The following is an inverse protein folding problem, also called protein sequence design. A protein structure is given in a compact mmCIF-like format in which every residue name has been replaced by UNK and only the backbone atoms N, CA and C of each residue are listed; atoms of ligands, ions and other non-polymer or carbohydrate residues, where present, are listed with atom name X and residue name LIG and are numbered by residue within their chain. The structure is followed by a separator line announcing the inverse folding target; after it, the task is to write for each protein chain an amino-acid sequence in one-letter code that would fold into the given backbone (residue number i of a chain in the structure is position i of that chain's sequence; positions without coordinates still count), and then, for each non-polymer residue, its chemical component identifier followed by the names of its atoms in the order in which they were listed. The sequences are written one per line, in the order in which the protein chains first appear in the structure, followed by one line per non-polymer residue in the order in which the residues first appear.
data_IF_594428788794
#
_entry.id   IF_594428788794
#
_cell.length_a   1.000
_cell.length_b   1.000
_cell.length_c   1.000
_cell.angle_alpha   90.00
_cell.angle_beta   90.00
_cell.angle_gamma   90.00
#
_symmetry.space_group_name_H-M   'P 1'
#
loop_
_entity.id
_entity.type
_entity.pdbx_description
1 polymer ?
#
# COMPACT_ATOMS: atom_id res chain seq x y z
N UNK A 1 13.47 24.13 -11.93
CA UNK A 1 12.52 24.26 -13.13
C UNK A 1 11.42 23.27 -12.30
N UNK A 2 10.39 24.34 -12.87
CA UNK A 2 8.88 23.91 -12.39
C UNK A 2 8.74 22.70 -13.31
N UNK A 3 8.28 21.31 -12.72
CA UNK A 3 7.87 20.46 -13.48
C UNK A 3 6.14 20.62 -13.20
N UNK A 4 5.96 21.36 -14.05
CA UNK A 4 3.74 21.21 -14.23
C UNK A 4 3.41 19.74 -14.17
N UNK A 5 2.25 19.75 -13.20
CA UNK A 5 1.60 18.27 -12.91
C UNK A 5 0.95 18.38 -13.72
N UNK A 6 1.28 16.93 -14.70
CA UNK A 6 0.36 16.45 -15.76
C UNK A 6 -0.88 15.82 -14.91
N UNK A 7 -2.18 15.86 -15.75
CA UNK A 7 -3.09 14.89 -15.22
C UNK A 7 -2.51 13.41 -15.25
N UNK A 8 -3.39 12.71 -14.05
CA UNK A 8 -3.44 11.68 -13.78
C UNK A 8 -4.08 10.63 -15.11
N UNK A 9 -3.29 9.65 -15.91
CA UNK A 9 -3.99 8.78 -16.91
C UNK A 9 -3.60 7.15 -16.48
N UNK A 10 -4.02 6.68 -15.45
CA UNK A 10 -4.21 5.56 -14.85
C UNK A 10 -5.52 4.73 -15.68
N UNK A 11 -5.30 4.15 -16.01
CA UNK A 11 -7.01 3.11 -16.10
C UNK A 11 -7.35 2.74 -15.10
N UNK A 12 -8.39 2.48 -14.85
CA UNK A 12 -9.51 1.68 -13.47
C UNK A 12 -8.87 0.23 -13.43
N UNK A 13 -7.99 -0.30 -14.48
CA UNK A 13 -7.43 -1.46 -14.23
C UNK A 13 -5.74 -1.30 -13.55
N UNK A 14 -5.07 -0.67 -14.46
CA UNK A 14 -4.21 -0.14 -13.66
C UNK A 14 -3.86 -0.05 -12.27
N UNK A 15 -5.00 0.58 -11.93
CA UNK A 15 -4.97 1.05 -10.21
C UNK A 15 -5.56 -0.19 -8.98
N UNK A 16 -5.86 -0.87 -9.84
CA UNK A 16 -6.70 -2.16 -9.15
C UNK A 16 -5.77 -3.01 -8.96
N UNK A 17 -4.73 -3.35 -10.20
CA UNK A 17 -3.59 -4.23 -9.91
C UNK A 17 -2.61 -4.16 -9.11
N UNK A 18 -2.16 -2.69 -9.11
CA UNK A 18 -1.21 -2.03 -8.03
C UNK A 18 -1.53 -1.98 -6.52
N UNK A 19 -2.69 -1.64 -6.41
CA UNK A 19 -3.50 -2.19 -4.92
C UNK A 19 -3.38 -3.36 -4.69
N UNK A 20 -4.16 -4.51 -5.40
CA UNK A 20 -3.95 -5.72 -5.12
C UNK A 20 -2.55 -6.47 -4.58
N UNK A 21 -1.55 -5.84 -5.49
CA UNK A 21 -0.28 -6.00 -5.90
C UNK A 21 0.49 -5.91 -3.84
N UNK A 22 0.09 -4.55 -3.42
CA UNK A 22 0.24 -3.76 -2.12
C UNK A 22 -0.39 -4.83 -1.57
N UNK A 23 -1.71 -5.69 -1.11
CA UNK A 23 -2.61 -6.00 -0.36
C UNK A 23 -1.75 -7.47 -0.62
N UNK A 24 -2.14 -8.38 -1.08
CA UNK A 24 -0.87 -9.36 -1.14
C UNK A 24 0.46 -9.75 -0.72
N UNK A 25 1.56 -8.21 -0.54
CA UNK A 25 2.88 -8.65 -0.28
C UNK A 25 2.22 -7.95 1.33
N UNK A 26 1.48 -6.64 1.94
CA UNK A 26 1.05 -6.95 3.05
C UNK A 26 0.64 -8.13 3.93
N UNK A 27 -0.24 -8.67 3.28
CA UNK A 27 -0.74 -10.00 3.86
C UNK A 27 -0.12 -11.19 3.72
N UNK A 28 0.64 -11.44 3.05
CA UNK A 28 2.17 -12.00 2.78
C UNK A 28 2.84 -11.70 4.21
N UNK A 29 3.65 -10.83 4.15
CA UNK A 29 4.68 -10.94 5.35
C UNK A 29 3.67 -10.20 6.77
N UNK A 30 2.59 -10.18 6.95
CA UNK A 30 1.82 -10.51 8.21
C UNK A 30 1.87 -11.70 8.27
N UNK A 31 1.53 -12.84 7.60
CA UNK A 31 1.54 -14.60 7.89
C UNK A 31 3.01 -14.65 8.32
N UNK A 32 4.14 -14.36 7.65
CA UNK A 32 5.27 -14.32 7.85
C UNK A 32 5.85 -14.55 9.13
N UNK A 33 5.09 -13.18 9.40
CA UNK A 33 5.66 -12.59 11.23
C UNK A 33 4.91 -13.49 12.05
N UNK A 34 3.97 -14.26 11.95
CA UNK A 34 2.80 -15.01 12.29
C UNK A 34 1.57 -14.43 12.73
N UNK A 35 1.53 -12.82 12.70
CA UNK A 35 0.32 -12.07 13.06
C UNK A 35 -0.78 -12.61 12.40
N UNK A 36 -2.27 -12.42 13.53
CA UNK A 36 -3.21 -12.44 13.13
C UNK A 36 -3.47 -10.66 12.67
N UNK A 37 -5.05 -10.57 12.27
CA UNK A 37 -5.21 -9.34 11.49
C UNK A 37 -5.43 -8.28 12.86
N UNK A 38 -6.30 -8.35 14.19
CA UNK A 38 -5.98 -7.73 15.01
C UNK A 38 -4.52 -7.25 15.54
N UNK A 39 -3.39 -8.19 15.91
CA UNK A 39 -2.43 -7.68 16.39
C UNK A 39 -1.68 -7.28 15.34
N UNK A 40 -1.61 -7.02 14.37
CA UNK A 40 -1.25 -6.00 13.10
C UNK A 40 -2.09 -4.80 13.72
N UNK A 41 -3.15 -4.68 13.51
CA UNK A 41 -3.98 -3.24 13.86
C UNK A 41 -3.62 -2.75 15.18
N UNK A 42 -3.63 -3.31 16.64
CA UNK A 42 -3.14 -3.01 17.15
C UNK A 42 -2.03 -2.52 17.30
N UNK A 43 -0.97 -3.14 16.58
CA UNK A 43 0.64 -3.15 16.54
C UNK A 43 0.84 -1.67 15.74
N UNK A 44 -0.30 -1.49 14.96
CA UNK A 44 -0.15 -0.04 13.95
C UNK A 44 -1.47 0.75 14.43
N UNK A 45 -1.55 0.68 15.97
CA UNK A 45 -2.71 1.91 16.13
C UNK A 45 -3.77 1.92 15.38
N UNK A 46 -4.13 0.96 14.69
CA UNK A 46 -5.63 1.15 13.85
C UNK A 46 -6.92 -0.25 14.02
N UNK A 47 -8.19 0.66 13.54
CA UNK A 47 -8.96 -1.10 13.64
C UNK A 47 -8.62 -1.72 12.97
N UNK A 48 -9.00 -3.20 13.39
CA UNK A 48 -8.84 -4.75 12.46
C UNK A 48 -9.48 -4.19 11.22
N UNK A 49 -10.75 -3.46 11.04
CA UNK A 49 -11.17 -3.25 9.62
C UNK A 49 -10.01 -2.66 8.48
N UNK A 50 -9.45 -1.65 9.25
CA UNK A 50 -8.43 -1.22 8.28
C UNK A 50 -7.33 -1.87 7.45
N UNK A 51 -7.10 -2.93 8.65
CA UNK A 51 -5.83 -3.81 8.10
C UNK A 51 -6.70 -5.01 7.05
N UNK A 52 -8.07 -5.31 7.31
CA UNK A 52 -8.75 -6.01 6.35
C UNK A 52 -9.33 -5.67 5.31
N UNK A 53 -9.55 -4.01 4.89
CA UNK A 53 -10.03 -3.56 3.31
C UNK A 53 -8.40 -3.12 3.24
N UNK A 54 -7.04 -3.13 3.95
CA UNK A 54 -6.01 -2.83 3.72
C UNK A 54 -5.46 -4.70 2.40
N UNK A 55 -5.83 -5.77 3.06
CA UNK A 55 -5.77 -6.81 2.64
C UNK A 55 -6.75 -7.26 1.52
N UNK A 56 -7.71 -6.69 1.51
CA UNK A 56 -8.76 -6.82 0.32
C UNK A 56 -9.20 -5.78 -0.61
N UNK A 57 -7.94 -5.02 -0.61
CA UNK A 57 -7.47 -4.00 -1.77
C UNK A 57 -8.88 -2.95 -2.18
N UNK A 58 -9.17 -2.89 -1.07
CA UNK A 58 -10.30 -1.50 -1.04
C UNK A 58 -9.53 -0.40 -1.25
N UNK A 59 -10.39 0.28 -1.88
CA UNK A 59 -9.76 1.76 -2.87
C UNK A 59 -9.72 2.92 -2.02
N UNK A 60 -10.31 2.87 -0.17
CA UNK A 60 -10.68 4.08 -0.15
C UNK A 60 -9.46 4.44 1.36
N UNK A 61 -8.89 3.27 1.67
CA UNK A 61 -7.45 3.47 2.48
C UNK A 61 -6.93 4.59 2.49
N UNK A 62 -7.01 5.16 3.96
CA UNK A 62 -6.19 6.36 4.50
C UNK A 62 -4.60 6.25 4.10
N UNK A 63 -3.98 6.89 3.47
CA UNK A 63 -2.46 6.94 3.65
C UNK A 63 -1.45 7.21 4.87
N UNK A 64 -2.33 7.72 5.88
CA UNK A 64 -1.55 7.48 7.15
C UNK A 64 -1.73 6.05 7.82
N UNK A 65 -2.52 5.47 7.87
CA UNK A 65 -2.86 4.04 7.79
C UNK A 65 -2.00 3.28 6.98
N UNK A 66 -2.01 3.48 5.98
CA UNK A 66 -1.29 2.77 4.87
C UNK A 66 0.56 2.47 5.42
N UNK A 67 0.79 3.83 5.81
CA UNK A 67 2.12 3.95 6.41
C UNK A 67 2.14 3.46 7.89
N UNK A 68 1.51 3.63 8.41
CA UNK A 68 1.54 3.02 10.22
C UNK A 68 1.98 1.27 9.54
N UNK A 69 0.70 0.85 9.25
CA UNK A 69 1.08 -0.51 8.94
C UNK A 69 2.45 -1.35 7.92
N UNK A 70 2.55 -0.20 6.73
CA UNK A 70 3.69 -0.63 6.67
C UNK A 70 5.13 -0.45 7.30
N UNK A 71 5.34 0.10 8.21
CA UNK A 71 5.89 0.41 9.11
C UNK A 71 6.32 -0.87 9.89
N UNK A 72 4.87 -0.91 11.00
CA UNK A 72 5.10 -2.46 11.70
C UNK A 72 5.67 -3.99 10.81
N UNK A 73 5.06 -3.78 9.37
CA UNK A 73 5.54 -4.79 9.08
C UNK A 73 7.41 -5.10 8.16
N UNK A 74 7.52 -3.55 8.66
CA UNK A 74 9.04 -3.75 8.40
C UNK A 74 9.16 -3.56 6.74
N UNK A 75 8.54 -2.86 6.13
CA UNK A 75 8.32 -1.97 4.90
C UNK A 75 8.97 -0.71 4.49
N UNK A 76 9.91 -0.49 3.93
CA UNK A 76 9.99 0.74 3.38
C UNK A 76 9.46 1.51 2.16
N UNK A 77 8.79 2.07 1.97
CA UNK A 77 8.22 3.31 0.92
C UNK A 77 9.13 4.34 0.40
N UNK A 78 9.31 3.26 -0.84
CA UNK A 78 10.50 4.68 -1.54
C UNK A 78 9.91 5.11 -2.36
N UNK A 79 9.80 6.69 -2.50
CA UNK A 79 9.92 7.91 -3.52
C UNK A 79 10.63 8.01 -4.75
N UNK A 80 10.16 7.44 -6.24
CA UNK A 80 11.34 7.72 -7.31
C UNK A 80 10.94 8.90 -8.64
N UNK A 81 10.99 9.68 -9.10
CA UNK A 81 10.70 10.35 -9.58
C UNK A 81 10.87 9.52 -11.42
N UNK A 82 9.86 9.88 -11.53
CA UNK A 82 9.35 8.58 -12.80
C UNK A 82 9.57 9.03 -14.08
N UNK A 83 9.89 8.40 -15.44
CA UNK A 83 10.34 8.99 -16.63
C UNK A 83 9.51 9.92 -17.53
N UNK A 84 8.64 8.88 -17.74
CA UNK A 84 7.52 9.40 -19.20
C UNK A 84 5.78 9.71 -18.21
N UNK A 85 5.44 8.48 -17.57
CA UNK A 85 4.43 8.50 -16.70
C UNK A 85 4.00 8.39 -15.62
N UNK A 86 3.33 8.75 -14.50
CA UNK A 86 3.33 9.00 -13.48
C UNK A 86 3.00 7.46 -13.00
N UNK A 87 3.50 6.72 -13.22
CA UNK A 87 3.17 5.07 -12.53
C UNK A 87 3.85 4.64 -10.96
N UNK A 88 2.45 4.61 -10.32
CA UNK A 88 3.09 3.94 -9.24
C UNK A 88 3.37 2.50 -9.53
N UNK A 89 4.33 1.54 -9.06
CA UNK A 89 4.92 0.81 -9.37
C UNK A 89 5.33 -0.45 -7.43
N UNK A 90 4.70 -1.31 -7.56
CA UNK A 90 4.86 -1.99 -6.49
C UNK A 90 5.86 -2.84 -6.62
N UNK A 91 7.43 -3.01 -5.94
CA UNK A 91 8.02 -4.01 -6.05
C UNK A 91 8.28 -4.86 -4.88
N UNK A 92 7.90 -6.03 -5.05
CA UNK A 92 7.77 -6.74 -3.89
C UNK A 92 9.37 -7.66 -4.33
N UNK A 93 10.20 -7.71 -3.42
CA UNK A 93 11.64 -8.28 -3.42
C UNK A 93 11.28 -10.13 -3.61
#
# INVERSE_FOLDING_TARGET
MMVKPRRLNLSTHERASNLAEVAAAVRLRREELGLRQEELADLAGCATRTVSMLEHAKSTLRVDKLIDILTVLGYELVLRPGKSNGQVRVEVQ
#
